data_IF_665860758616
#
_entry.id   IF_665860758616
#
_cell.length_a   1.000
_cell.length_b   1.000
_cell.length_c   1.000
_cell.angle_alpha   90.00
_cell.angle_beta   90.00
_cell.angle_gamma   90.00
#
_symmetry.space_group_name_H-M   'P 1'
#
loop_
_entity.id
_entity.type
_entity.pdbx_description
1 polymer ?
#
# COMPACT_ATOMS: atom_id res chain seq x y z
N UNK A 1 -6.71 -1.68 -16.42
CA UNK A 1 -6.95 -1.86 -15.27
C UNK A 1 -8.37 -0.17 -15.06
N UNK A 2 -9.08 -0.10 -15.30
CA UNK A 2 -9.77 0.92 -15.07
C UNK A 2 -9.98 1.29 -13.31
N UNK A 3 -9.52 2.58 -13.21
CA UNK A 3 -9.69 2.87 -11.63
C UNK A 3 -10.97 3.69 -11.69
N UNK A 4 -11.43 3.01 -10.71
CA UNK A 4 -12.92 3.45 -10.09
C UNK A 4 -12.47 4.50 -9.32
N UNK A 5 -12.76 5.94 -9.38
CA UNK A 5 -12.44 7.04 -9.13
C UNK A 5 -13.07 6.76 -7.26
N UNK A 6 -13.75 5.90 -6.83
CA UNK A 6 -14.77 6.08 -5.61
C UNK A 6 -13.01 4.91 -4.75
N UNK A 7 -12.50 4.09 -5.45
CA UNK A 7 -11.60 3.38 -4.57
C UNK A 7 -10.73 3.75 -4.90
N UNK A 8 -9.95 4.52 -3.75
CA UNK A 8 -8.25 5.24 -4.32
C UNK A 8 -7.44 5.26 -2.99
N UNK A 9 -8.10 4.76 -1.95
CA UNK A 9 -7.38 3.85 -0.69
C UNK A 9 -5.88 2.55 -0.95
N UNK A 10 -5.43 2.66 -0.52
CA UNK A 10 -4.40 1.40 -0.41
C UNK A 10 -4.16 1.14 0.99
N UNK A 11 -4.88 0.86 1.86
CA UNK A 11 -4.26 0.50 3.01
C UNK A 11 -3.12 -0.63 3.76
N UNK A 12 -2.71 0.45 4.67
CA UNK A 12 -1.71 -0.70 4.96
C UNK A 12 -1.77 -1.40 6.38
N UNK A 13 -1.98 -2.18 7.12
CA UNK A 13 -1.82 -3.07 8.34
C UNK A 13 -1.14 -2.07 9.40
N UNK A 14 -1.27 -2.37 10.24
CA UNK A 14 -0.59 -1.83 11.48
C UNK A 14 0.21 -2.97 11.52
N UNK A 15 1.36 -2.22 12.19
CA UNK A 15 3.11 -3.02 12.34
C UNK A 15 2.74 -4.24 13.12
N UNK A 16 2.12 -4.45 14.19
CA UNK A 16 1.25 -5.10 14.87
C UNK A 16 -0.02 -5.81 15.02
N UNK A 17 -0.29 -6.66 14.92
CA UNK A 17 -1.77 -7.26 15.13
C UNK A 17 -1.93 -8.46 16.28
N UNK A 18 -2.01 -7.83 17.40
CA UNK A 18 -2.03 -8.20 18.55
C UNK A 18 -3.18 -9.37 18.97
N UNK A 19 -4.33 -8.70 18.59
CA UNK A 19 -6.02 -9.32 18.96
C UNK A 19 -6.76 -9.24 18.00
N UNK A 20 -7.93 -10.05 18.41
CA UNK A 20 -9.14 -9.82 16.95
C UNK A 20 -9.81 -9.05 17.13
N UNK A 21 -9.63 -7.64 17.30
CA UNK A 21 -10.09 -6.76 17.16
C UNK A 21 -9.70 -6.34 15.82
N UNK A 22 -8.52 -6.53 15.35
CA UNK A 22 -7.92 -5.99 14.19
C UNK A 22 -8.94 -6.50 13.22
N UNK A 23 -9.59 -7.61 13.35
CA UNK A 23 -9.78 -8.29 12.11
C UNK A 23 -11.76 -7.57 12.26
N UNK A 24 -12.23 -7.17 12.82
CA UNK A 24 -13.46 -6.31 13.15
C UNK A 24 -13.06 -5.40 12.73
N UNK A 25 -12.34 -4.40 13.02
CA UNK A 25 -11.83 -3.44 12.45
C UNK A 25 -11.51 -3.18 11.30
N UNK A 26 -10.86 -4.23 10.72
CA UNK A 26 -10.62 -4.27 9.28
C UNK A 26 -11.78 -4.28 8.52
N UNK A 27 -13.08 -5.50 8.73
CA UNK A 27 -14.31 -5.57 8.15
C UNK A 27 -14.84 -4.11 8.08
N UNK A 28 -14.80 -3.58 9.20
CA UNK A 28 -16.21 -2.16 9.43
C UNK A 28 -14.71 -1.23 8.11
N UNK A 29 -13.87 -1.03 8.29
CA UNK A 29 -12.41 -0.23 7.40
C UNK A 29 -13.42 -0.33 5.78
N UNK A 30 -13.77 -1.85 5.66
CA UNK A 30 -13.91 -2.22 4.57
C UNK A 30 -15.20 -2.27 3.80
N UNK A 31 -16.05 -1.92 4.84
CA UNK A 31 -17.23 -1.25 4.32
C UNK A 31 -17.52 -0.28 4.05
N UNK A 32 -16.63 1.03 3.79
CA UNK A 32 -16.26 2.17 3.21
C UNK A 32 -16.69 2.04 1.54
N UNK A 33 -16.42 0.95 1.39
CA UNK A 33 -16.08 0.99 -0.12
C UNK A 33 -15.15 1.49 -0.63
N UNK A 34 -13.90 1.96 -0.17
CA UNK A 34 -12.73 3.16 -0.78
C UNK A 34 -11.51 2.15 -0.65
N UNK A 35 -11.44 1.33 -0.73
CA UNK A 35 -10.28 0.34 -0.07
C UNK A 35 -9.93 -0.27 -1.65
N UNK A 36 -9.07 0.00 -2.41
CA UNK A 36 -8.73 -0.77 -3.75
C UNK A 36 -7.92 -2.18 -3.06
N UNK A 37 -6.56 -2.02 -2.51
CA UNK A 37 -5.56 -2.85 -1.88
C UNK A 37 -5.52 -2.68 -0.38
N UNK A 38 -4.97 -3.88 0.39
CA UNK A 38 -4.48 -3.83 1.39
C UNK A 38 -3.41 -4.81 1.25
N UNK A 39 -2.38 -4.14 2.45
CA UNK A 39 -0.61 -4.43 2.37
C UNK A 39 -0.55 -5.23 3.77
N UNK A 40 -0.32 -6.58 3.46
CA UNK A 40 0.16 -7.30 5.01
C UNK A 40 1.58 -6.75 5.16
N UNK A 41 2.27 -5.72 6.38
CA UNK A 41 2.89 -5.47 6.66
C UNK A 41 3.23 -5.40 7.98
N UNK A 42 3.79 -6.86 8.35
CA UNK A 42 4.53 -7.34 9.78
C UNK A 42 6.17 -8.02 9.84
N UNK A 43 7.17 -6.66 9.83
CA UNK A 43 7.88 -6.71 9.53
C UNK A 43 8.66 -7.45 10.68
N UNK A 44 8.12 -7.55 11.80
CA UNK A 44 9.05 -8.46 13.03
C UNK A 44 8.28 -9.32 13.43
N UNK A 45 7.03 -9.95 13.09
CA UNK A 45 6.47 -11.58 13.26
C UNK A 45 7.51 -12.56 12.90
N UNK A 46 7.33 -13.53 13.14
CA UNK A 46 8.12 -14.87 12.87
C UNK A 46 6.74 -15.44 11.71
N UNK A 47 7.07 -16.34 10.87
CA UNK A 47 6.69 -16.07 9.36
C UNK A 47 5.60 -17.26 9.36
N UNK A 48 5.36 -18.25 10.68
CA UNK A 48 4.56 -19.30 10.82
C UNK A 48 3.41 -17.99 11.31
N UNK A 49 3.53 -17.04 12.18
CA UNK A 49 2.36 -15.76 12.63
C UNK A 49 2.23 -14.96 11.39
N UNK A 50 2.84 -14.99 10.82
CA UNK A 50 2.69 -14.06 9.20
C UNK A 50 1.85 -14.64 8.29
N UNK A 51 1.91 -16.23 8.47
CA UNK A 51 1.12 -17.22 7.33
C UNK A 51 -0.08 -17.62 7.49
N UNK A 52 -0.40 -17.55 9.51
CA UNK A 52 -1.62 -17.55 9.96
C UNK A 52 -2.49 -16.12 9.83
N UNK A 53 -1.92 -14.79 10.13
CA UNK A 53 -2.53 -13.92 9.86
C UNK A 53 -3.30 -13.56 8.56
N UNK A 54 -2.24 -13.91 7.70
CA UNK A 54 -2.30 -13.70 6.16
C UNK A 54 -3.68 -14.61 5.71
N UNK A 55 -3.74 -15.73 6.02
CA UNK A 55 -4.68 -16.59 5.77
C UNK A 55 -6.44 -15.86 6.07
N UNK A 56 -6.18 -15.46 7.28
CA UNK A 56 -7.34 -14.72 7.60
C UNK A 56 -7.92 -13.16 7.19
N UNK A 57 -6.77 -12.73 6.68
CA UNK A 57 -6.50 -11.45 6.52
C UNK A 57 -7.38 -11.63 4.79
N UNK A 58 -6.79 -12.61 4.07
CA UNK A 58 -7.15 -12.88 2.81
C UNK A 58 -8.37 -13.07 2.42
N UNK A 59 -9.22 -14.06 3.36
CA UNK A 59 -10.31 -14.62 3.43
C UNK A 59 -11.12 -13.30 3.20
N UNK A 60 -11.00 -12.10 4.32
CA UNK A 60 -11.63 -10.94 4.61
C UNK A 60 -11.46 -9.94 3.28
N UNK A 61 -10.21 -9.63 2.97
CA UNK A 61 -10.26 -9.58 1.34
C UNK A 61 -10.85 -9.88 0.40
N UNK A 62 -10.76 -10.98 0.00
CA UNK A 62 -11.77 -11.69 -0.92
C UNK A 62 -12.90 -11.69 -0.78
N UNK A 63 -13.64 -11.76 0.46
CA UNK A 63 -15.43 -11.21 0.88
C UNK A 63 -15.45 -9.91 0.08
N UNK A 64 -14.53 -8.79 0.47
CA UNK A 64 -14.93 -7.33 0.11
C UNK A 64 -14.25 -6.77 -1.20
N UNK A 65 -13.57 -7.84 -1.93
CA UNK A 65 -12.95 -7.60 -3.47
C UNK A 65 -12.06 -6.87 -3.51
N UNK A 66 -11.16 -6.80 -2.13
CA UNK A 66 -10.19 -5.70 -2.05
C UNK A 66 -8.73 -6.84 -2.42
N UNK A 67 -8.04 -6.20 -3.22
CA UNK A 67 -6.74 -6.77 -3.71
C UNK A 67 -5.87 -7.31 -2.22
N UNK A 68 -5.11 -8.38 -1.91
CA UNK A 68 -4.62 -8.43 -0.98
C UNK A 68 -3.24 -8.65 -1.38
N UNK A 69 -2.39 -7.46 -0.64
CA UNK A 69 -0.48 -7.39 -1.09
C UNK A 69 0.49 -8.44 0.61
N UNK A 70 1.11 -8.37 0.09
CA UNK A 70 2.26 -8.38 1.00
C UNK A 70 3.42 -7.72 1.01
N UNK A 71 4.27 -7.37 1.92
CA UNK A 71 5.13 -6.61 2.46
C UNK A 71 6.32 -7.08 2.14
N UNK A 72 7.34 -6.68 1.00
CA UNK A 72 8.58 -7.54 0.81
C UNK A 72 9.14 -8.85 0.82
N UNK A 73 7.91 -9.48 0.46
CA UNK A 73 8.11 -10.71 0.66
C UNK A 73 7.27 -11.61 -0.19
N UNK A 74 7.87 -11.92 -1.62
CA UNK A 74 7.60 -12.81 -2.62
C UNK A 74 6.91 -14.30 -2.43
N UNK A 75 8.17 -14.45 -1.73
CA UNK A 75 8.22 -15.69 -1.34
C UNK A 75 6.60 -16.14 -0.29
N UNK A 76 6.46 -15.48 0.52
CA UNK A 76 5.13 -15.60 1.48
C UNK A 76 3.89 -14.98 0.70
N UNK A 77 4.00 -14.35 -0.67
CA UNK A 77 3.36 -13.87 -1.64
C UNK A 77 2.68 -14.88 -2.30
N UNK A 78 3.72 -15.75 -2.57
CA UNK A 78 3.11 -17.29 -3.24
C UNK A 78 2.60 -18.17 -2.30
N UNK A 79 3.19 -18.23 -1.04
CA UNK A 79 2.57 -19.07 -0.14
C UNK A 79 1.58 -19.05 0.10
N UNK A 80 1.19 -17.97 0.37
CA UNK A 80 -0.56 -17.17 0.76
C UNK A 80 -1.23 -17.07 -0.54
N UNK A 81 -1.17 -17.29 -1.78
CA UNK A 81 -1.74 -17.00 -2.84
C UNK A 81 -2.26 -15.29 -2.95
N UNK A 82 -1.48 -14.77 -1.98
CA UNK A 82 -2.11 -13.37 -1.96
C UNK A 82 -1.88 -12.62 -4.17
N UNK A 83 -2.76 -11.74 -4.06
CA UNK A 83 -2.61 -10.96 -5.03
C UNK A 83 -1.56 -10.21 -6.11
N UNK A 84 -0.80 -9.88 -5.16
CA UNK A 84 0.79 -9.24 -5.30
C UNK A 84 1.66 -9.02 -3.58
N UNK A 85 2.36 -8.41 -4.38
CA UNK A 85 3.88 -7.87 -2.88
C UNK A 85 4.20 -6.43 -3.81
N UNK A 86 4.60 -5.98 -2.20
CA UNK A 86 4.76 -4.50 -2.44
C UNK A 86 6.50 -4.20 -2.08
N UNK A 87 7.78 -3.97 -2.95
CA UNK A 87 8.86 -3.88 -2.65
C UNK A 87 9.44 -2.73 -2.21
N UNK A 88 10.35 -2.51 -1.18
CA UNK A 88 11.27 -1.72 -1.43
C UNK A 88 12.89 -1.79 -1.91
N UNK A 89 13.19 -0.68 -1.89
CA UNK A 89 14.93 -0.71 -2.91
C UNK A 89 15.83 -1.69 -2.68
N UNK A 90 15.55 -2.29 -0.58
CA UNK A 90 16.45 -2.85 -0.31
C UNK A 90 15.89 -4.76 0.06
N UNK A 91 14.46 -4.85 -0.97
CA UNK A 91 14.35 -6.54 -1.32
C UNK A 91 14.79 -7.16 -2.26
N UNK A 92 13.90 -7.90 -2.00
CA UNK A 92 14.05 -9.33 -3.46
C UNK A 92 14.31 -8.25 -5.18
N UNK A 93 14.85 -8.30 -5.76
CA UNK A 93 14.72 -7.51 -6.73
C UNK A 93 13.64 -7.90 -7.65
N UNK A 94 12.95 -6.94 -8.48
CA UNK A 94 12.29 -7.17 -9.42
C UNK A 94 11.97 -7.94 -10.55
N UNK A 95 13.22 -8.54 -10.88
CA UNK A 95 13.41 -9.48 -11.95
C UNK A 95 13.41 -10.54 -11.11
N UNK A 96 13.65 -11.18 -10.23
CA UNK A 96 13.83 -12.41 -9.27
C UNK A 96 12.29 -12.87 -8.90
N UNK A 97 11.58 -11.48 -8.19
CA UNK A 97 10.38 -11.32 -7.83
C UNK A 97 9.17 -11.49 -8.85
N UNK A 98 9.66 -11.50 -9.63
CA UNK A 98 8.73 -11.53 -11.71
C UNK A 98 8.62 -12.81 -11.62
N UNK A 99 10.11 -13.80 -11.49
CA UNK A 99 9.94 -15.25 -11.96
C UNK A 99 9.26 -15.86 -10.98
N UNK A 100 9.11 -15.46 -9.52
CA UNK A 100 8.51 -15.94 -8.45
C UNK A 100 7.16 -15.91 -8.85
N UNK A 101 6.53 -14.56 -8.74
CA UNK A 101 5.32 -14.37 -8.68
C UNK A 101 4.44 -14.31 -9.78
N UNK A 102 5.32 -14.32 -11.29
CA UNK A 102 4.88 -14.56 -12.69
C UNK A 102 3.87 -13.33 -12.81
N UNK A 103 2.19 -13.53 -12.74
CA UNK A 103 1.65 -12.44 -13.19
C UNK A 103 0.62 -11.28 -12.56
N UNK A 104 1.51 -11.84 -11.01
CA UNK A 104 0.66 -11.41 -9.47
C UNK A 104 1.57 -9.93 -9.73
N UNK A 105 0.78 -8.73 -9.20
CA UNK A 105 0.75 -7.64 -8.68
C UNK A 105 2.42 -7.48 -8.37
N UNK A 106 2.83 -6.72 -8.61
CA UNK A 106 4.61 -6.19 -8.37
C UNK A 106 4.47 -4.64 -8.34
N UNK A 107 4.47 -3.95 -7.05
CA UNK A 107 5.11 -2.63 -6.88
C UNK A 107 5.76 -2.41 -6.21
N UNK A 108 6.75 -1.08 -6.31
CA UNK A 108 7.65 -0.78 -5.83
C UNK A 108 8.04 0.39 -5.32
N UNK A 109 8.65 0.88 -4.37
CA UNK A 109 8.82 2.59 -3.49
C UNK A 109 10.09 3.13 -4.17
N UNK A 110 9.75 3.81 -4.75
CA UNK A 110 10.51 4.87 -5.68
C UNK A 110 11.19 6.18 -5.29
N UNK A 111 10.92 6.23 -3.72
CA UNK A 111 11.17 7.50 -3.19
C UNK A 111 10.74 9.03 -3.82
N UNK A 112 11.81 9.74 -3.80
CA UNK A 112 11.54 10.81 -5.07
C UNK A 112 12.21 10.95 -5.74
N UNK A 113 12.46 9.79 -6.73
CA UNK A 113 13.48 9.00 -7.92
C UNK A 113 12.90 9.20 -9.01
N UNK A 114 12.69 10.04 -10.13
CA UNK A 114 12.13 9.37 -11.34
C UNK A 114 13.21 8.24 -11.58
N UNK A 115 14.43 8.58 -11.67
CA UNK A 115 15.76 7.33 -11.74
C UNK A 115 15.18 6.31 -11.40
N UNK A 116 15.13 5.92 -10.09
CA UNK A 116 13.94 4.63 -9.88
C UNK A 116 13.20 4.32 -10.14
N UNK A 117 12.21 5.22 -10.78
CA UNK A 117 11.12 4.62 -11.43
C UNK A 117 11.37 4.51 -13.09
N UNK A 118 12.06 5.06 -13.42
CA UNK A 118 12.68 4.82 -14.91
C UNK A 118 12.91 2.69 -14.55
N UNK A 119 14.00 3.23 -13.82
CA UNK A 119 14.52 1.28 -14.04
C UNK A 119 13.35 0.39 -13.56
N UNK A 120 12.43 0.63 -12.55
CA UNK A 120 11.30 0.03 -12.15
C UNK A 120 10.19 -0.08 -13.34
N UNK A 121 9.45 0.98 -14.70
CA UNK A 121 9.18 1.01 -15.35
C UNK A 121 9.64 -0.01 -16.58
N UNK A 122 11.18 -0.10 -16.95
CA UNK A 122 11.98 -1.15 -17.72
C UNK A 122 11.77 -2.61 -17.06
N UNK A 123 11.54 -3.11 -15.60
CA UNK A 123 11.10 -4.20 -15.07
C UNK A 123 9.97 -4.36 -14.69
N UNK A 124 8.73 -3.44 -15.94
CA UNK A 124 7.35 -4.06 -16.27
C UNK A 124 6.97 -4.23 -14.63
N UNK A 125 7.42 -2.95 -13.62
CA UNK A 125 5.72 -3.01 -12.90
C UNK A 125 5.07 -2.68 -12.54
N UNK A 126 3.99 -3.08 -11.98
CA UNK A 126 2.43 -3.10 -11.75
C UNK A 126 1.71 -1.19 -11.04
N UNK A 127 3.03 -0.96 -10.39
CA UNK A 127 2.79 0.28 -9.96
C UNK A 127 4.11 1.04 -9.16
N UNK A 128 4.04 2.09 -9.04
CA UNK A 128 5.36 3.11 -8.38
C UNK A 128 4.34 4.43 -7.52
N UNK A 129 5.63 3.48 -5.96
CA UNK A 129 5.16 4.19 -4.55
C UNK A 129 6.18 5.38 -4.52
N UNK A 130 5.38 6.94 -4.53
CA UNK A 130 6.82 7.66 -4.46
C UNK A 130 6.20 8.47 -2.68
N UNK A 131 7.15 8.95 -2.36
CA UNK A 131 6.90 9.15 -0.67
C UNK A 131 8.43 9.07 0.22
N UNK A 132 8.06 9.78 1.16
CA UNK A 132 7.18 10.27 1.93
C UNK A 132 6.85 11.66 1.58
N UNK A 133 5.56 11.80 1.48
CA UNK A 133 5.14 13.40 1.25
C UNK A 133 5.25 14.20 2.79
N UNK A 134 4.59 13.55 3.85
CA UNK A 134 4.30 14.24 5.23
C UNK A 134 4.99 13.42 6.22
N UNK A 135 5.42 14.16 7.14
CA UNK A 135 5.90 12.95 8.37
C UNK A 135 4.99 12.14 8.85
N UNK A 136 5.35 10.73 9.57
CA UNK A 136 4.73 9.77 9.82
C UNK A 136 5.15 9.36 11.45
N UNK A 137 4.35 9.20 11.84
CA UNK A 137 4.76 8.87 13.33
C UNK A 137 5.00 7.02 13.05
N UNK A 138 4.43 6.36 11.79
CA UNK A 138 4.59 4.62 11.93
C UNK A 138 6.13 4.06 11.54
N UNK A 139 6.72 5.15 10.36
CA UNK A 139 8.22 4.60 9.96
C UNK A 139 8.54 6.21 9.44
N UNK A 140 9.73 6.28 10.55
CA UNK A 140 10.58 7.45 10.22
C UNK A 140 11.36 7.24 8.54
N UNK A 141 10.81 7.98 7.84
CA UNK A 141 11.17 7.80 6.61
C UNK A 141 12.78 9.02 6.22
N UNK A 142 14.03 8.76 5.99
CA UNK A 142 14.68 9.30 5.43
C UNK A 142 14.47 10.17 4.11
N UNK A 143 13.69 9.53 3.23
CA UNK A 143 13.42 9.86 2.08
C UNK A 143 12.10 11.27 2.06
N UNK A 144 12.34 12.69 1.53
CA UNK A 144 11.20 13.20 1.41
C UNK A 144 10.50 13.26 0.38
N UNK A 145 9.91 13.03 -0.44
CA UNK A 145 9.32 13.28 -1.96
C UNK A 145 8.71 14.87 -2.04
N UNK A 146 8.62 15.18 -3.10
CA UNK A 146 8.35 16.76 -3.29
C UNK A 146 7.00 16.23 -4.45
N UNK A 147 6.10 17.19 -4.31
CA UNK A 147 5.12 17.42 -4.73
C UNK A 147 4.94 17.13 -6.20
N UNK A 148 5.27 17.79 -7.00
CA UNK A 148 5.62 18.00 -8.70
C UNK A 148 6.13 16.44 -9.01
N UNK A 149 6.81 15.44 -8.16
CA UNK A 149 7.14 14.33 -8.69
C UNK A 149 6.51 13.47 -9.32
N UNK A 150 4.49 13.81 -8.66
CA UNK A 150 3.86 12.91 -9.04
C UNK A 150 3.16 13.26 -10.53
N UNK A 151 3.52 14.55 -11.15
CA UNK A 151 2.98 15.45 -12.46
C UNK A 151 4.24 14.62 -12.98
N UNK A 152 5.54 15.15 -12.92
CA UNK A 152 6.81 14.23 -13.73
C UNK A 152 6.30 12.76 -14.07
N UNK A 153 6.53 12.12 -13.19
CA UNK A 153 6.29 10.99 -13.29
C UNK A 153 4.87 10.20 -14.43
N UNK A 154 3.86 11.02 -14.60
CA UNK A 154 2.33 10.92 -15.41
C UNK A 154 2.66 11.27 -16.75
N UNK A 155 4.13 12.31 -16.96
CA UNK A 155 4.93 12.00 -17.84
C UNK A 155 5.19 11.71 -18.77
N UNK A 156 5.76 10.75 -18.04
CA UNK A 156 6.57 9.26 -18.60
C UNK A 156 5.76 8.39 -18.57
N UNK A 157 4.74 7.98 -17.73
CA UNK A 157 4.18 6.23 -17.85
C UNK A 157 3.04 6.58 -17.12
N UNK A 158 2.06 5.94 -17.79
CA UNK A 158 0.67 5.98 -17.31
C UNK A 158 0.52 4.29 -16.05
N UNK A 159 1.63 3.85 -15.56
CA UNK A 159 1.66 3.01 -14.70
C UNK A 159 0.61 3.66 -13.76
N UNK A 160 0.08 3.13 -12.91
CA UNK A 160 -0.40 3.72 -11.47
C UNK A 160 0.37 3.90 -10.57
N UNK A 161 0.03 5.24 -9.92
CA UNK A 161 0.84 5.96 -9.14
C UNK A 161 0.38 5.82 -7.50
N UNK A 162 1.13 5.21 -6.50
CA UNK A 162 0.47 5.67 -5.03
C UNK A 162 1.62 6.74 -4.21
N UNK A 163 0.99 7.22 -3.69
CA UNK A 163 1.56 8.64 -2.67
C UNK A 163 1.78 7.80 -1.44
N UNK A 164 2.55 8.20 -0.52
CA UNK A 164 2.66 7.85 0.82
C UNK A 164 3.44 8.44 1.52
N UNK A 165 2.82 8.29 2.78
CA UNK A 165 3.62 9.06 4.17
C UNK A 165 2.94 10.13 4.77
N UNK A 166 2.49 10.07 6.02
CA UNK A 166 2.19 10.97 6.84
C UNK A 166 0.64 11.23 6.15
N UNK A 167 -0.17 10.57 4.92
CA UNK A 167 -1.29 10.99 4.48
C UNK A 167 -2.66 11.01 5.47
N UNK A 168 -3.64 11.94 5.99
CA UNK A 168 -4.71 11.89 6.68
C UNK A 168 -5.43 12.89 5.61
N UNK A 169 -6.64 13.29 6.65
CA UNK A 169 -8.24 13.94 5.75
C UNK A 169 -7.53 15.67 5.94
N UNK A 170 -6.67 15.89 6.47
CA UNK A 170 -6.12 16.88 6.00
C UNK A 170 -5.54 17.23 4.62
N UNK A 171 -4.79 16.61 4.48
CA UNK A 171 -3.56 16.53 3.29
C UNK A 171 -3.96 16.12 2.07
N UNK A 172 -4.92 14.47 1.85
CA UNK A 172 -4.73 13.65 0.93
C UNK A 172 -5.46 14.81 -0.14
N UNK A 173 -6.25 15.30 -0.52
CA UNK A 173 -6.64 15.70 -1.70
C UNK A 173 -5.91 16.06 -2.40
N UNK A 174 -4.76 16.84 -1.67
CA UNK A 174 -3.63 17.87 -3.04
C UNK A 174 -2.96 16.61 -3.42
N UNK A 175 -2.78 15.57 -3.03
CA UNK A 175 -2.14 13.84 -3.82
C UNK A 175 -2.72 13.88 -4.57
N UNK A 176 -3.70 13.73 -4.77
CA UNK A 176 -4.95 13.28 -6.02
C UNK A 176 -5.21 14.09 -6.75
N UNK A 177 -5.08 15.96 -6.60
CA UNK A 177 -5.10 16.77 -7.62
C UNK A 177 -4.11 16.77 -8.66
N UNK A 178 -2.84 16.84 -7.55
CA UNK A 178 -1.78 16.26 -8.37
C UNK A 178 -1.46 15.12 -9.03
N UNK A 179 -2.51 13.98 -9.12
CA UNK A 179 -2.51 13.16 -10.27
C UNK A 179 -1.81 11.58 -9.45
N UNK A 180 -1.98 11.57 -8.29
CA UNK A 180 -1.50 9.99 -7.23
C UNK A 180 -3.15 9.31 -7.80
N UNK A 181 -2.65 8.34 -8.33
CA UNK A 181 -3.97 7.13 -8.48
C UNK A 181 -4.43 6.64 -7.15
N UNK A 182 -3.44 5.90 -5.90
CA UNK A 182 -3.84 5.99 -4.90
C UNK A 182 -3.37 6.12 -3.53
N UNK A 183 -3.67 6.50 -2.67
CA UNK A 183 -2.82 6.82 -1.38
C UNK A 183 -2.87 6.14 -0.45
N UNK A 184 -1.70 5.73 -0.12
CA UNK A 184 -1.30 4.26 0.79
C UNK A 184 -1.40 4.96 2.41
N UNK A 185 -2.22 4.69 3.11
CA UNK A 185 -2.60 5.02 4.37
C UNK A 185 -2.36 3.90 5.44
N UNK A 186 -1.66 4.01 6.56
CA UNK A 186 -1.73 3.07 7.74
C UNK A 186 -2.00 3.93 9.20
N UNK A 187 -1.12 4.72 9.75
CA UNK A 187 -1.37 5.29 11.25
C UNK A 187 -2.28 6.34 11.48
N UNK A 188 -2.75 7.16 10.13
CA UNK A 188 -4.07 7.47 10.07
C UNK A 188 -5.10 6.86 10.76
N UNK A 189 -5.60 5.70 10.27
CA UNK A 189 -6.75 4.78 10.54
C UNK A 189 -6.19 4.34 11.56
N UNK A 190 -4.96 2.94 11.77
CA UNK A 190 -4.93 2.17 13.18
C UNK A 190 -4.84 2.96 14.29
N UNK A 191 -3.72 4.31 14.58
CA UNK A 191 -3.29 4.85 15.44
C UNK A 191 -3.59 6.06 15.24
N UNK A 192 -5.35 6.64 14.92
CA UNK A 192 -5.95 7.53 15.45
C UNK A 192 -6.22 7.92 16.41
N UNK A 193 -6.02 8.95 17.18
CA UNK A 193 -6.42 9.33 18.57
C UNK A 193 -8.04 10.06 19.36
N UNK A 194 -8.75 10.11 18.14
CA UNK A 194 -9.68 11.10 17.96
C UNK A 194 -10.95 9.98 17.73
N UNK A 195 -10.63 9.12 16.49
CA UNK A 195 -11.31 8.10 15.68
C UNK A 195 -11.34 6.98 15.93
N UNK A 196 -12.31 6.02 15.60
CA UNK A 196 -12.18 4.58 15.74
C UNK A 196 -11.35 3.99 13.92
N UNK A 197 -11.09 3.09 13.44
CA UNK A 197 -10.38 3.05 12.25
C UNK A 197 -11.73 3.11 11.38
N UNK A 198 -12.86 2.79 11.44
CA UNK A 198 -13.94 2.83 10.43
C UNK A 198 -14.35 4.45 10.10
N UNK A 199 -14.27 5.32 11.54
CA UNK A 199 -14.68 6.62 11.17
C UNK A 199 -13.56 7.28 10.43
N UNK A 200 -12.57 7.00 11.25
CA UNK A 200 -11.16 7.78 10.62
C UNK A 200 -11.23 7.62 9.05
N UNK A 201 -11.84 6.28 8.15
CA UNK A 201 -11.82 6.09 6.72
C UNK A 201 -12.38 7.02 6.07
N UNK A 202 -14.01 7.29 6.82
CA UNK A 202 -14.76 8.09 6.73
C UNK A 202 -14.65 9.26 6.06
N UNK A 203 -13.79 10.06 7.11
CA UNK A 203 -13.20 11.39 7.08
C UNK A 203 -12.57 11.80 5.75
N UNK A 204 -12.13 10.53 5.08
CA UNK A 204 -11.33 10.80 3.79
C UNK A 204 -12.32 10.37 3.12
N UNK A 205 -12.69 11.79 2.57
CA UNK A 205 -13.97 11.76 1.43
C UNK A 205 -14.16 11.85 0.17
#
# INVERSE_FOLDING_TARGET
>A
MRINKKKFIYLISPNNIANNNFYNDLIEVFKSKKISFFQLRLKNEKMNKKILIGRKVKKICKKFKVKFLINDDPILTKKLNADGCHLGQKDMNINEARKILKKKIIGITCHNSIKLAKIAIRNKVDYLAFGAFNNSKTKKSRYKAKINILLSIKKITKIPVVAIGGINSKNYKKLLLNKANFLAISGYIWNNKKYKPSEAIEEIK
#
